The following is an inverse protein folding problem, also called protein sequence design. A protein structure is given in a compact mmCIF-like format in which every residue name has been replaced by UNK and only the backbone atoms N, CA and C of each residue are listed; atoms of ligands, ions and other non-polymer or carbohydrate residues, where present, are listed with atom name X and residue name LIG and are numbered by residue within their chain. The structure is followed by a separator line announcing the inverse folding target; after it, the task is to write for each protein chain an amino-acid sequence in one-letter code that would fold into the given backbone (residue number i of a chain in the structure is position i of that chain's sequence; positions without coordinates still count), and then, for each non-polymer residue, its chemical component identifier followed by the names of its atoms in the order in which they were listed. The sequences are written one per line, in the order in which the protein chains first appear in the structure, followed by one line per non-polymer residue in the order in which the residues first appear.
data_IF_374736591454
#
_entry.id   IF_374736591454
#
_cell.length_a   1.000
_cell.length_b   1.000
_cell.length_c   1.000
_cell.angle_alpha   90.00
_cell.angle_beta   90.00
_cell.angle_gamma   90.00
#
_symmetry.space_group_name_H-M   'P 1'
#
loop_
_entity.id
_entity.type
_entity.pdbx_description
1 polymer ?
#
# COMPACT_ATOMS: atom_id res chain seq x y z
N UNK A 1 -2.71 -18.86 -0.71
CA UNK A 1 -3.64 -19.32 -0.57
C UNK A 1 -3.31 -20.67 -1.70
N UNK A 2 -2.64 -20.65 -2.47
CA UNK A 2 -2.00 -21.91 -3.75
C UNK A 2 -1.10 -22.38 -3.37
N UNK A 3 0.36 -22.18 -3.10
CA UNK A 3 1.53 -22.29 -2.34
C UNK A 3 0.70 -23.34 -0.99
N UNK A 4 0.13 -22.88 -0.55
CA UNK A 4 -0.84 -23.71 0.81
C UNK A 4 -1.27 -24.71 0.80
N UNK A 5 -1.81 -24.70 -0.28
CA UNK A 5 -3.19 -26.48 -0.90
C UNK A 5 -1.70 -27.55 -1.31
N UNK A 6 -0.55 -26.60 -2.22
CA UNK A 6 0.37 -27.52 -2.44
C UNK A 6 0.65 -28.11 -1.30
N UNK A 7 1.69 -27.34 -0.52
CA UNK A 7 1.94 -27.91 0.88
C UNK A 7 1.15 -29.12 1.45
N UNK A 8 -0.23 -28.89 1.55
CA UNK A 8 -0.58 -29.52 1.75
C UNK A 8 -1.22 -30.70 1.11
N UNK A 9 -1.45 -31.10 0.19
CA UNK A 9 -1.63 -31.73 -1.07
C UNK A 9 -0.37 -32.92 -0.64
N UNK A 10 1.17 -32.89 0.18
CA UNK A 10 2.31 -33.71 0.45
C UNK A 10 2.03 -33.59 1.96
N UNK A 11 1.50 -33.99 2.65
CA UNK A 11 1.07 -34.32 4.13
C UNK A 11 1.69 -35.72 4.55
N UNK A 12 2.51 -36.11 5.38
CA UNK A 12 3.37 -37.02 5.40
C UNK A 12 3.72 -38.29 4.56
N UNK A 13 4.22 -37.46 3.23
CA UNK A 13 4.76 -38.71 2.67
C UNK A 13 3.67 -39.12 1.45
N UNK A 14 2.44 -38.59 1.77
CA UNK A 14 1.50 -39.34 0.58
C UNK A 14 0.60 -38.03 -0.35
N UNK A 15 0.49 -37.97 -1.60
CA UNK A 15 -0.67 -37.13 -1.98
C UNK A 15 -1.56 -37.83 -1.70
N UNK A 16 -2.52 -36.55 -1.46
CA UNK A 16 -3.61 -36.40 -0.93
C UNK A 16 -4.70 -35.91 -2.64
N UNK A 17 -4.89 -36.62 -3.24
CA UNK A 17 -5.85 -36.50 -4.68
C UNK A 17 -6.51 -35.61 -4.53
N UNK A 18 -7.83 -35.46 -3.37
CA UNK A 18 -8.50 -34.24 -3.53
C UNK A 18 -7.65 -32.67 -3.40
N UNK A 19 -6.36 -32.74 -2.78
CA UNK A 19 -5.85 -31.69 -2.34
C UNK A 19 -5.09 -31.52 -3.53
N UNK A 20 -4.45 -32.34 -4.49
CA UNK A 20 -3.71 -31.76 -5.77
C UNK A 20 -4.88 -31.48 -6.61
N UNK A 21 -6.09 -31.92 -6.49
CA UNK A 21 -7.43 -31.63 -7.93
C UNK A 21 -8.14 -30.17 -7.62
N UNK A 22 -8.14 -30.19 -6.19
CA UNK A 22 -8.74 -28.33 -5.57
C UNK A 22 -7.39 -27.44 -6.04
N UNK A 23 -6.16 -27.56 -5.61
CA UNK A 23 -4.93 -26.86 -5.85
C UNK A 23 -4.82 -26.70 -7.23
N UNK A 24 -4.76 -27.76 -8.34
CA UNK A 24 -4.95 -27.84 -9.78
C UNK A 24 -6.05 -26.53 -10.34
N UNK A 25 -7.35 -26.75 -10.12
CA UNK A 25 -8.92 -26.35 -10.60
C UNK A 25 -8.18 -24.67 -10.19
N UNK A 26 -8.06 -24.54 -8.96
CA UNK A 26 -7.66 -23.13 -8.19
C UNK A 26 -6.81 -22.17 -8.91
N UNK A 27 -5.55 -23.04 -9.63
CA UNK A 27 -4.34 -22.27 -10.49
C UNK A 27 -5.15 -22.16 -11.70
N UNK A 28 -5.85 -23.24 -12.20
CA UNK A 28 -6.66 -23.29 -13.91
C UNK A 28 -7.63 -22.04 -13.66
N UNK A 29 -8.18 -21.58 -12.72
CA UNK A 29 -9.58 -21.14 -12.57
C UNK A 29 -8.55 -19.28 -12.61
N UNK A 30 -7.43 -19.20 -11.68
CA UNK A 30 -7.12 -17.90 -12.11
C UNK A 30 -6.61 -17.69 -13.84
N UNK A 31 -6.74 -18.30 -14.91
CA UNK A 31 -6.29 -18.42 -16.30
C UNK A 31 -7.96 -17.98 -16.45
N UNK A 32 -8.85 -17.85 -16.33
CA UNK A 32 -10.15 -18.05 -16.74
C UNK A 32 -10.56 -16.76 -16.42
N UNK A 33 -9.74 -15.66 -17.00
CA UNK A 33 -10.32 -14.09 -17.09
C UNK A 33 -9.85 -13.42 -18.59
N UNK A 34 -10.28 -12.45 -18.51
CA UNK A 34 -9.75 -11.74 -20.20
C UNK A 34 -8.29 -11.44 -20.11
N UNK A 35 -7.39 -11.68 -18.67
CA UNK A 35 -6.22 -11.50 -18.98
C UNK A 35 -4.57 -12.37 -19.23
N UNK A 36 -5.45 -13.66 -18.69
CA UNK A 36 -5.02 -14.69 -18.64
C UNK A 36 -3.64 -14.81 -18.15
N UNK A 37 -3.20 -15.70 -19.04
CA UNK A 37 -1.31 -15.96 -18.44
C UNK A 37 -0.84 -14.69 -17.98
N UNK A 38 -1.36 -13.58 -18.87
CA UNK A 38 -0.34 -11.78 -18.43
C UNK A 38 -0.86 -11.68 -17.11
N UNK A 39 -1.47 -12.14 -16.21
CA UNK A 39 -2.38 -11.54 -14.38
C UNK A 39 -0.87 -11.75 -14.37
N UNK A 40 -0.17 -13.25 -14.40
CA UNK A 40 1.30 -13.89 -13.62
C UNK A 40 2.53 -13.28 -14.10
N UNK A 41 2.55 -12.71 -15.23
CA UNK A 41 3.89 -12.52 -15.83
C UNK A 41 3.41 -10.84 -14.95
N UNK A 42 2.47 -9.79 -15.19
CA UNK A 42 2.24 -8.90 -14.76
C UNK A 42 2.65 -8.10 -12.99
N UNK A 43 2.18 -9.25 -12.14
CA UNK A 43 2.02 -9.62 -10.89
C UNK A 43 4.00 -9.84 -10.58
N UNK A 44 4.37 -10.63 -11.64
CA UNK A 44 6.25 -10.98 -11.36
C UNK A 44 6.65 -9.69 -11.72
N UNK A 45 6.29 -9.16 -12.61
CA UNK A 45 7.13 -8.22 -12.99
C UNK A 45 6.94 -6.52 -11.84
N UNK A 46 5.66 -6.59 -11.46
CA UNK A 46 5.60 -5.68 -10.71
C UNK A 46 6.10 -6.30 -8.57
N UNK A 47 6.02 -7.35 -9.12
CA UNK A 47 7.18 -7.48 -7.74
C UNK A 47 8.61 -6.96 -7.69
N UNK A 48 8.84 -7.18 -9.06
CA UNK A 48 10.65 -6.90 -9.01
C UNK A 48 10.71 -5.58 -8.80
N UNK A 49 9.73 -4.75 -9.10
CA UNK A 49 9.80 -3.01 -9.51
C UNK A 49 9.74 -2.61 -8.25
N UNK A 50 11.21 -2.52 -7.36
CA UNK A 50 11.56 -1.74 -6.58
C UNK A 50 10.68 -0.23 -6.39
N UNK A 51 11.17 0.52 -7.66
CA UNK A 51 10.64 1.84 -7.57
C UNK A 51 9.49 2.01 -7.79
N UNK A 52 8.54 1.16 -8.35
CA UNK A 52 6.83 1.11 -7.74
C UNK A 52 6.42 1.08 -6.48
N UNK A 53 6.93 0.14 -5.91
CA UNK A 53 6.99 -0.10 -4.54
C UNK A 53 7.19 1.09 -3.53
N UNK A 54 8.80 2.02 -3.87
CA UNK A 54 8.78 2.91 -3.18
C UNK A 54 7.87 4.44 -3.44
N UNK A 55 7.07 4.44 -4.39
CA UNK A 55 6.35 5.26 -5.12
C UNK A 55 4.88 5.21 -3.59
N UNK A 56 4.59 4.15 -3.87
CA UNK A 56 2.85 3.53 -3.19
C UNK A 56 3.31 3.02 -1.92
N UNK A 57 2.62 4.40 -1.05
CA UNK A 57 2.66 4.08 0.63
C UNK A 57 2.61 2.99 1.05
N UNK A 58 1.52 2.40 0.24
CA UNK A 58 0.93 0.97 0.82
C UNK A 58 2.16 -0.14 0.60
N UNK A 59 2.92 0.10 -0.36
CA UNK A 59 3.90 -1.23 -0.70
C UNK A 59 5.35 -0.67 -0.05
N UNK A 60 5.68 0.00 0.83
CA UNK A 60 6.53 0.55 1.33
C UNK A 60 7.03 -0.72 2.15
N UNK A 61 8.59 -0.55 2.42
CA UNK A 61 8.52 -1.21 3.63
C UNK A 61 8.87 -1.06 4.79
N UNK A 62 7.91 -2.03 6.06
CA UNK A 62 8.06 -2.08 7.54
C UNK A 62 8.84 -0.97 7.79
N UNK A 63 10.16 -1.57 7.34
CA UNK A 63 11.40 -1.33 8.17
C UNK A 63 11.80 0.02 7.99
N UNK A 64 10.94 0.66 7.03
CA UNK A 64 11.02 2.37 6.98
C UNK A 64 9.70 3.18 7.58
N UNK A 65 8.67 2.34 7.74
CA UNK A 65 7.60 2.73 8.77
C UNK A 65 7.46 1.90 9.91
N UNK A 66 8.12 2.69 11.25
CA UNK A 66 8.78 1.73 12.26
C UNK A 66 7.88 2.68 13.37
N UNK A 67 6.50 1.76 12.71
CA UNK A 67 5.49 1.79 14.11
C UNK A 67 5.51 0.85 15.46
N UNK A 68 5.57 1.61 16.50
CA UNK A 68 5.46 0.55 17.58
C UNK A 68 4.82 0.03 18.18
N UNK A 69 3.60 -0.09 17.51
CA UNK A 69 2.46 -1.44 17.71
C UNK A 69 2.68 -2.20 16.95
N UNK A 70 2.75 -1.84 15.55
CA UNK A 70 3.42 -3.07 14.75
C UNK A 70 5.02 -4.03 15.09
N UNK A 71 6.23 -3.37 15.39
CA UNK A 71 7.17 -3.89 16.25
C UNK A 71 6.69 -4.94 17.54
N UNK A 72 6.32 -3.98 18.34
CA UNK A 72 5.82 -4.98 19.27
C UNK A 72 4.66 -5.99 18.98
N UNK A 73 3.46 -5.98 18.26
CA UNK A 73 2.94 -7.12 17.66
C UNK A 73 3.77 -8.62 17.25
N UNK A 74 4.51 -8.08 16.52
CA UNK A 74 5.97 -8.39 15.64
C UNK A 74 6.51 -9.27 16.86
N UNK A 75 7.47 -8.98 17.63
CA UNK A 75 8.08 -9.26 18.73
C UNK A 75 7.57 -10.00 19.66
N UNK A 76 6.50 -9.85 19.66
CA UNK A 76 5.54 -10.33 21.36
C UNK A 76 5.23 -11.54 20.49
N UNK A 77 4.42 -11.73 19.30
CA UNK A 77 4.02 -12.91 18.26
C UNK A 77 5.12 -14.20 17.93
N UNK A 78 6.09 -13.55 17.63
CA UNK A 78 7.30 -14.44 17.26
C UNK A 78 7.90 -14.72 18.36
N UNK A 79 8.39 -14.07 19.28
CA UNK A 79 8.73 -14.94 20.54
C UNK A 79 7.60 -15.82 21.00
N UNK A 80 6.60 -15.72 21.19
CA UNK A 80 5.59 -16.89 21.62
C UNK A 80 5.69 -18.20 20.33
N UNK A 81 5.35 -17.67 19.05
CA UNK A 81 5.24 -18.51 18.19
C UNK A 81 6.63 -19.62 17.92
N UNK A 82 7.67 -18.61 18.24
CA UNK A 82 8.91 -19.48 18.15
C UNK A 82 9.25 -20.84 19.63
N UNK A 83 9.08 -20.26 20.73
CA UNK A 83 9.04 -20.86 21.81
C UNK A 83 8.14 -21.85 21.48
N UNK A 84 6.86 -22.37 20.96
CA UNK A 84 6.50 -23.00 21.27
C UNK A 84 6.40 -23.69 19.85
N UNK A 85 7.21 -23.70 18.87
CA UNK A 85 7.21 -24.00 17.36
C UNK A 85 7.09 -25.38 17.20
N UNK A 86 7.30 -26.12 18.46
CA UNK A 86 6.94 -27.68 17.81
C UNK A 86 5.56 -28.58 17.94
N UNK A 87 4.51 -27.15 18.48
CA UNK A 87 3.39 -27.91 18.06
C UNK A 87 2.64 -27.45 16.50
N UNK A 88 3.82 -26.90 16.08
CA UNK A 88 3.55 -26.38 14.68
C UNK A 88 3.46 -27.47 13.56
N UNK A 89 2.86 -27.54 12.83
CA UNK A 89 3.14 -28.15 11.48
C UNK A 89 3.95 -27.73 10.42
N UNK A 90 4.24 -28.11 9.73
CA UNK A 90 5.43 -27.52 8.82
C UNK A 90 4.95 -26.82 7.86
N UNK A 91 3.33 -26.65 7.55
CA UNK A 91 2.94 -25.84 6.85
C UNK A 91 2.16 -24.52 7.03
N UNK A 92 2.60 -24.98 8.58
CA UNK A 92 1.77 -23.53 9.39
C UNK A 92 3.52 -22.83 9.44
N UNK A 93 3.99 -23.05 9.92
CA UNK A 93 5.32 -22.60 10.03
C UNK A 93 5.51 -22.06 8.49
N UNK A 94 5.48 -22.21 7.56
CA UNK A 94 5.87 -21.94 5.87
C UNK A 94 4.86 -20.70 5.95
N UNK A 95 3.71 -21.00 6.13
CA UNK A 95 2.82 -20.04 5.98
C UNK A 95 3.15 -18.40 6.57
N UNK A 96 3.69 -18.82 8.16
CA UNK A 96 3.78 -18.25 9.09
C UNK A 96 5.05 -17.48 8.47
N UNK A 97 6.01 -17.78 8.58
CA UNK A 97 7.23 -17.16 7.83
C UNK A 97 7.35 -16.51 6.57
N UNK A 98 6.31 -16.99 6.02
CA UNK A 98 5.87 -15.99 4.29
C UNK A 98 5.45 -14.74 4.50
N UNK A 99 4.40 -14.98 5.71
CA UNK A 99 3.60 -13.41 5.64
C UNK A 99 4.36 -12.69 6.57
N UNK A 100 5.10 -13.11 7.74
CA UNK A 100 6.18 -12.25 7.99
C UNK A 100 7.30 -11.67 7.28
N UNK A 101 7.81 -12.32 6.83
CA UNK A 101 9.00 -11.65 5.48
C UNK A 101 8.04 -11.08 4.62
N UNK A 102 6.62 -11.11 4.43
CA UNK A 102 5.96 -10.10 3.42
C UNK A 102 5.84 -8.85 3.66
N UNK A 103 5.40 -9.14 5.16
CA UNK A 103 4.88 -8.13 6.27
C UNK A 103 6.00 -7.46 6.59
N UNK A 104 7.06 -7.57 6.35
CA UNK A 104 8.59 -7.14 7.00
C UNK A 104 8.67 -6.03 5.74
N UNK A 105 8.89 -6.32 4.39
CA UNK A 105 8.95 -6.25 3.36
C UNK A 105 8.16 -4.83 2.52
N UNK A 106 6.57 -5.16 3.07
CA UNK A 106 5.45 -4.27 2.51
C UNK A 106 4.42 -4.16 3.82
N UNK A 107 4.54 -3.17 3.63
CA UNK A 107 3.26 -2.44 5.14
C UNK A 107 1.76 -2.84 4.94
N UNK A 108 1.85 -3.37 3.86
CA UNK A 108 0.30 -4.16 3.29
C UNK A 108 0.45 -5.57 3.73
N UNK A 109 1.30 -6.42 4.08
CA UNK A 109 1.27 -7.39 4.04
C UNK A 109 1.29 -7.77 5.95
N UNK A 110 1.55 -7.11 6.45
CA UNK A 110 1.71 -7.04 8.28
C UNK A 110 0.53 -6.95 8.71
N UNK A 111 -0.74 -6.80 7.74
CA UNK A 111 -2.52 -7.39 8.34
C UNK A 111 -2.47 -8.27 8.13
N UNK A 112 -2.30 -9.67 7.18
CA UNK A 112 -2.35 -10.84 6.92
C UNK A 112 -1.87 -11.72 8.46
N UNK A 113 -0.27 -10.63 8.26
CA UNK A 113 0.77 -11.41 9.60
C UNK A 113 -0.22 -11.24 10.78
N UNK A 114 -1.05 -10.68 11.48
CA UNK A 114 -1.57 -10.02 12.17
C UNK A 114 -2.90 -11.27 12.21
N UNK A 115 -3.56 -11.40 11.57
CA UNK A 115 -4.85 -12.44 10.97
C UNK A 115 -4.54 -13.46 11.41
N UNK A 116 -3.38 -14.02 10.83
CA UNK A 116 -2.34 -15.64 10.35
C UNK A 116 -2.08 -16.29 11.83
N UNK A 117 -1.68 -15.25 12.38
CA UNK A 117 -0.57 -15.08 13.96
C UNK A 117 -1.29 -15.56 15.18
N UNK A 118 -2.30 -14.61 15.07
CA UNK A 118 -3.49 -14.35 16.38
C UNK A 118 -4.13 -15.75 16.53
N UNK A 119 -3.92 -17.17 15.78
CA UNK A 119 -4.49 -18.21 16.28
C UNK A 119 -3.49 -18.94 17.01
N UNK A 120 -2.48 -19.12 16.68
CA UNK A 120 -1.11 -19.13 17.03
C UNK A 120 -0.53 -18.53 18.44
N UNK A 121 -0.39 -17.69 18.12
CA UNK A 121 -0.57 -16.37 19.85
C UNK A 121 -1.47 -17.29 20.73
N UNK A 122 -2.63 -17.16 20.53
CA UNK A 122 -3.75 -17.81 21.52
C UNK A 122 -3.11 -18.73 21.67
N UNK A 123 -3.24 -19.94 20.97
CA UNK A 123 -2.55 -21.27 21.33
C UNK A 123 -1.52 -21.23 21.93
N UNK A 124 -0.77 -20.40 21.70
CA UNK A 124 1.01 -20.11 22.60
C UNK A 124 1.01 -19.85 23.78
N UNK A 125 -0.55 -18.78 23.72
CA UNK A 125 -0.25 -18.29 25.44
C UNK A 125 -1.47 -19.28 26.31
N UNK A 126 -2.41 -20.12 25.90
CA UNK A 126 -2.69 -21.05 26.56
C UNK A 126 -1.82 -22.38 27.16
N UNK A 127 -0.57 -22.37 26.14
CA UNK A 127 0.11 -23.53 26.31
C UNK A 127 1.30 -22.77 27.80
N UNK A 128 1.75 -21.69 27.54
CA UNK A 128 2.62 -20.99 28.54
C UNK A 128 2.01 -21.14 29.77
N UNK A 129 0.68 -20.43 30.05
CA UNK A 129 -0.21 -20.32 30.72
C UNK A 129 -0.25 -21.91 31.74
N UNK A 130 -0.35 -22.92 31.06
CA UNK A 130 -0.07 -24.14 31.91
C UNK A 130 1.00 -24.43 31.92
N UNK A 131 2.57 -23.93 31.53
CA UNK A 131 3.53 -24.21 32.31
C UNK A 131 3.86 -23.46 33.72
N UNK A 132 3.36 -21.97 33.68
CA UNK A 132 3.15 -21.02 34.63
C UNK A 132 2.34 -21.62 35.70
N UNK A 133 1.08 -22.22 35.19
CA UNK A 133 0.51 -23.14 36.53
C UNK A 133 0.76 -23.89 37.02
N UNK A 134 1.45 -24.52 36.20
CA UNK A 134 2.64 -26.11 36.82
C UNK A 134 3.88 -25.79 37.89
N UNK A 135 4.17 -24.66 37.93
CA UNK A 135 5.21 -23.82 39.16
C UNK A 135 4.69 -23.15 39.99
N UNK A 136 3.30 -23.20 40.13
CA UNK A 136 2.82 -22.62 41.24
C UNK A 136 1.84 -21.66 41.74
N UNK A 137 1.54 -21.78 42.87
CA UNK A 137 0.70 -20.43 42.62
C UNK A 137 1.48 -18.87 42.96
N UNK A 138 2.47 -18.75 42.98
CA UNK A 138 3.39 -17.04 43.37
C UNK A 138 3.20 -17.08 41.29
N UNK A 139 3.83 -17.83 40.97
CA UNK A 139 4.14 -17.76 39.26
C UNK A 139 2.64 -17.85 38.83
N UNK A 140 1.72 -17.78 39.28
CA UNK A 140 0.50 -17.57 38.50
C UNK A 140 0.18 -16.28 39.00
N UNK A 141 -0.02 -15.60 40.37
CA UNK A 141 0.28 -14.22 40.41
C UNK A 141 0.66 -13.16 39.94
N UNK A 142 2.33 -13.32 39.58
CA UNK A 142 3.23 -13.03 39.01
C UNK A 142 2.63 -12.64 37.24
N UNK A 143 2.14 -13.85 36.72
CA UNK A 143 1.57 -13.90 35.39
C UNK A 143 0.67 -13.19 35.17
N UNK A 144 -0.61 -12.94 36.24
CA UNK A 144 -1.87 -12.56 36.06
C UNK A 144 -1.65 -11.10 36.26
N UNK A 145 -0.53 -10.71 36.99
CA UNK A 145 0.12 -9.22 36.78
C UNK A 145 0.05 -8.51 35.86
N UNK A 146 1.04 -9.47 35.15
CA UNK A 146 1.70 -9.16 33.89
C UNK A 146 0.96 -9.22 33.03
N UNK A 147 -0.01 -10.30 32.68
CA UNK A 147 -1.22 -9.99 31.44
C UNK A 147 -2.05 -8.75 31.62
N UNK A 148 -2.39 -8.37 32.77
CA UNK A 148 -3.20 -7.12 33.23
C UNK A 148 -2.34 -6.01 32.83
N UNK A 149 -0.19 -6.00 32.57
CA UNK A 149 -0.47 -4.86 32.62
C UNK A 149 -0.07 -4.47 31.46
N UNK A 150 0.17 -5.42 30.59
CA UNK A 150 0.25 -6.08 29.18
C UNK A 150 -1.49 -5.25 28.43
N UNK A 151 -2.17 -5.85 29.19
CA UNK A 151 -3.72 -5.24 28.44
C UNK A 151 -3.45 -3.91 29.14
N UNK A 152 -3.01 -3.07 29.92
CA UNK A 152 -3.07 -1.75 29.93
C UNK A 152 -2.24 -0.82 28.85
N UNK A 153 -1.16 -1.78 28.67
CA UNK A 153 0.04 -0.84 27.73
C UNK A 153 -0.76 -1.10 26.47
N UNK A 154 -1.92 -2.05 26.33
CA UNK A 154 -1.58 -2.16 24.84
C UNK A 154 -3.56 -1.01 24.38
N UNK A 155 -3.89 -0.76 25.66
CA UNK A 155 -5.43 -0.09 25.76
C UNK A 155 -4.69 1.29 25.97
N UNK A 156 -3.30 1.38 26.52
CA UNK A 156 -2.57 3.24 26.55
C UNK A 156 -2.06 2.81 24.89
N UNK A 157 -1.58 2.28 24.08
CA UNK A 157 -1.28 2.30 22.77
C UNK A 157 -2.43 2.53 22.03
N UNK A 158 -3.89 1.82 22.18
CA UNK A 158 -5.09 2.12 21.54
C UNK A 158 -4.90 3.32 21.51
N UNK A 159 -5.09 4.34 22.48
CA UNK A 159 -5.58 5.56 22.79
C UNK A 159 -4.69 6.44 22.48
N UNK A 160 -3.63 6.43 22.46
CA UNK A 160 -2.73 7.42 22.42
C UNK A 160 -2.55 7.39 20.67
N UNK A 161 -2.57 6.10 19.89
CA UNK A 161 -3.21 5.55 18.93
C UNK A 161 -3.99 6.97 18.03
N UNK A 162 -5.45 6.52 18.62
CA UNK A 162 -6.50 7.28 18.69
C UNK A 162 -6.45 8.47 18.90
N UNK A 163 -5.79 9.41 19.45
CA UNK A 163 -5.29 10.72 19.32
C UNK A 163 -4.30 11.09 18.66
N UNK A 164 -3.37 10.46 18.29
CA UNK A 164 -2.34 10.66 16.86
C UNK A 164 -2.95 10.63 15.62
N UNK A 165 -4.21 9.77 15.20
CA UNK A 165 -4.03 9.49 13.79
C UNK A 165 -5.45 10.07 14.00
N UNK A 166 -6.36 10.77 14.68
CA UNK A 166 -8.00 11.33 14.41
C UNK A 166 -7.46 12.58 13.56
N UNK A 167 -6.44 13.63 13.78
CA UNK A 167 -6.39 14.35 13.03
C UNK A 167 -6.06 13.55 11.58
N UNK A 168 -5.24 12.77 10.97
CA UNK A 168 -5.22 12.32 9.70
C UNK A 168 -6.63 11.79 9.47
N UNK A 169 -7.34 10.81 10.25
CA UNK A 169 -8.42 10.60 9.92
C UNK A 169 -9.61 11.32 9.38
N UNK A 170 -9.65 12.77 9.84
CA UNK A 170 -10.52 13.71 9.20
C UNK A 170 -9.79 14.24 8.18
N UNK A 171 -8.69 14.28 8.15
CA UNK A 171 -8.03 15.20 6.74
C UNK A 171 -8.02 14.27 5.49
N UNK A 172 -8.03 12.88 5.55
CA UNK A 172 -8.21 11.69 4.78
C UNK A 172 -9.93 11.81 4.14
N UNK A 173 -10.73 12.29 4.72
CA UNK A 173 -11.79 12.32 4.03
C UNK A 173 -12.48 13.27 2.67
N UNK A 174 -13.35 12.90 2.53
CA UNK A 174 -13.49 13.28 1.10
C UNK A 174 -13.62 14.87 1.16
N UNK A 175 -13.93 15.61 1.82
CA UNK A 175 -13.81 17.20 1.93
C UNK A 175 -12.60 17.68 2.02
N UNK A 176 -11.61 17.14 2.52
CA UNK A 176 -10.34 17.65 2.63
C UNK A 176 -9.58 17.06 2.31
N UNK A 177 -9.12 15.20 1.94
CA UNK A 177 -8.29 14.85 0.83
C UNK A 177 -8.24 14.77 -0.68
N UNK A 178 -9.91 14.85 -1.13
CA UNK A 178 -10.28 14.58 -2.44
C UNK A 178 -10.06 16.27 -2.96
N UNK A 179 -10.43 16.14 -4.47
CA UNK A 179 -10.62 17.26 -5.14
C UNK A 179 -12.14 17.91 -5.38
N UNK A 180 -12.82 17.68 -4.17
CA UNK A 180 -14.11 17.82 -4.68
C UNK A 180 -15.21 18.70 -5.13
N UNK A 181 -14.79 20.16 -4.88
CA UNK A 181 -14.88 21.40 -5.65
C UNK A 181 -14.30 21.87 -6.83
N UNK A 182 -12.95 21.37 -6.84
CA UNK A 182 -12.03 21.02 -8.68
C UNK A 182 -13.09 20.13 -9.13
N UNK A 183 -13.73 18.70 -8.82
CA UNK A 183 -14.68 18.30 -9.64
C UNK A 183 -15.83 19.00 -9.86
N UNK A 184 -16.40 20.01 -9.52
CA UNK A 184 -17.34 20.25 -9.56
C UNK A 184 -17.38 21.85 -10.34
N UNK A 185 -16.13 22.24 -10.50
CA UNK A 185 -15.58 23.04 -11.40
C UNK A 185 -15.39 22.20 -13.00
N UNK A 186 -15.04 21.55 -12.97
CA UNK A 186 -14.40 21.09 -13.88
C UNK A 186 -15.59 20.26 -14.61
N UNK A 187 -16.86 19.97 -14.34
CA UNK A 187 -17.88 19.57 -14.94
C UNK A 187 -18.21 20.68 -15.56
N UNK A 188 -18.71 21.91 -14.36
CA UNK A 188 -19.28 22.99 -14.83
C UNK A 188 -18.59 23.82 -16.51
N UNK A 189 -17.34 23.52 -16.20
CA UNK A 189 -16.28 23.91 -17.44
C UNK A 189 -15.25 22.90 -17.70
N UNK A 190 -15.87 21.60 -19.06
CA UNK A 190 -15.18 20.87 -19.45
C UNK A 190 -14.12 21.51 -20.58
N UNK A 191 -13.02 20.79 -20.52
CA UNK A 191 -11.96 20.73 -22.00
C UNK A 191 -12.33 20.01 -22.73
N UNK A 192 -11.69 20.20 -24.18
CA UNK A 192 -11.63 18.92 -24.94
C UNK A 192 -10.78 17.70 -24.87
N UNK A 193 -9.44 18.05 -24.20
CA UNK A 193 -8.57 17.30 -24.08
C UNK A 193 -8.27 16.51 -22.45
N UNK A 194 -7.47 15.42 -22.23
CA UNK A 194 -7.17 15.05 -21.36
C UNK A 194 -6.67 15.77 -19.72
N UNK A 195 -7.14 14.96 -18.84
CA UNK A 195 -6.46 15.33 -17.45
C UNK A 195 -5.39 14.94 -17.18
N UNK A 196 -4.54 15.31 -16.93
CA UNK A 196 -2.99 15.24 -15.80
C UNK A 196 -3.59 15.46 -14.43
N UNK A 197 -3.41 14.41 -13.23
CA UNK A 197 -3.66 14.94 -12.29
C UNK A 197 -2.96 13.83 -10.85
N UNK A 198 -2.96 14.19 -9.72
CA UNK A 198 -2.26 13.44 -8.80
C UNK A 198 -2.73 12.01 -8.76
N UNK A 199 -1.52 11.06 -8.80
CA UNK A 199 -2.26 9.62 -9.10
C UNK A 199 -2.93 9.06 -7.62
N UNK A 200 -2.61 9.81 -6.59
CA UNK A 200 -3.97 9.27 -5.68
C UNK A 200 -5.11 9.71 -5.77
N UNK A 201 -5.36 10.73 -6.29
CA UNK A 201 -6.76 11.41 -7.10
C UNK A 201 -7.53 10.41 -8.28
N UNK A 202 -6.68 9.60 -8.93
CA UNK A 202 -6.75 8.35 -10.29
C UNK A 202 -8.49 8.51 -10.08
N UNK A 203 -8.24 7.34 -8.79
CA UNK A 203 -9.58 6.85 -8.27
C UNK A 203 -10.80 7.42 -8.45
N UNK A 204 -11.07 8.59 -7.34
CA UNK A 204 -11.61 9.46 -7.17
C UNK A 204 -12.38 10.01 -8.47
N UNK A 205 -11.05 10.36 -9.20
CA UNK A 205 -11.60 11.18 -11.08
C UNK A 205 -12.40 10.27 -11.68
N UNK A 206 -11.72 8.59 -11.11
CA UNK A 206 -12.76 7.59 -12.45
C UNK A 206 -13.81 7.61 -12.39
N UNK A 207 -14.29 7.80 -10.77
CA UNK A 207 -15.44 7.85 -9.96
C UNK A 207 -16.52 8.93 -10.25
N UNK A 208 -15.61 10.12 -9.90
CA UNK A 208 -16.50 11.57 -9.84
C UNK A 208 -16.86 12.24 -11.42
N UNK A 209 -15.65 11.95 -12.53
CA UNK A 209 -15.50 12.36 -13.52
C UNK A 209 -15.41 11.03 -14.80
N UNK A 210 -16.52 10.51 -14.79
CA UNK A 210 -16.01 8.95 -15.41
C UNK A 210 -16.09 9.13 -16.83
N UNK A 211 -16.74 10.66 -17.56
CA UNK A 211 -16.55 11.09 -18.86
C UNK A 211 -15.23 11.65 -19.67
N UNK A 212 -14.24 11.83 -18.71
CA UNK A 212 -12.66 11.83 -18.95
C UNK A 212 -11.92 10.80 -18.42
N UNK A 213 -11.12 10.90 -19.29
CA UNK A 213 -9.84 9.96 -19.26
C UNK A 213 -8.79 10.70 -18.14
N UNK A 214 -8.77 10.20 -16.88
CA UNK A 214 -7.25 10.62 -16.25
C UNK A 214 -6.23 10.06 -16.31
N UNK A 215 -5.21 11.07 -16.04
CA UNK A 215 -3.81 10.04 -16.55
C UNK A 215 -3.11 9.37 -16.23
N UNK A 216 -3.38 8.86 -14.95
CA UNK A 216 -3.31 7.47 -14.20
C UNK A 216 -3.89 7.28 -12.53
N UNK A 217 -4.29 6.21 -12.77
CA UNK A 217 -5.04 5.63 -11.02
C UNK A 217 -4.33 4.57 -10.39
N UNK A 218 -4.99 4.42 -9.43
CA UNK A 218 -3.81 3.10 -8.70
C UNK A 218 -3.93 1.65 -9.31
N UNK A 219 -4.71 1.50 -9.87
CA UNK A 219 -4.98 0.41 -10.46
C UNK A 219 -4.13 -0.20 -12.18
N UNK A 220 -3.56 1.21 -12.38
CA UNK A 220 -2.57 1.28 -14.19
C UNK A 220 -1.23 1.07 -13.48
N UNK A 221 -0.89 1.25 -12.17
CA UNK A 221 0.56 0.97 -11.26
C UNK A 221 1.34 -0.38 -11.98
N UNK A 222 0.05 -1.71 -12.31
CA UNK A 222 0.69 -2.95 -12.67
C UNK A 222 0.58 -2.95 -13.99
N UNK A 223 -0.15 -1.86 -14.78
CA UNK A 223 -0.72 -2.36 -15.88
C UNK A 223 0.48 -2.54 -17.02
N UNK A 224 0.60 -2.86 -17.81
CA UNK A 224 1.59 -3.30 -19.24
C UNK A 224 0.70 -3.99 -20.35
N UNK A 225 0.21 -3.22 -20.88
CA UNK A 225 -0.34 -3.18 -22.16
C UNK A 225 0.54 -4.02 -23.20
N UNK A 226 0.01 -5.25 -23.97
CA UNK A 226 0.46 -5.85 -25.64
C UNK A 226 0.84 -4.80 -26.27
N UNK A 227 -0.03 -3.86 -26.83
CA UNK A 227 0.44 -3.13 -27.89
C UNK A 227 0.49 -1.26 -26.94
N UNK A 228 0.60 -0.40 -27.74
CA UNK A 228 0.80 0.98 -27.23
C UNK A 228 -0.33 1.58 -28.12
N UNK A 229 -1.55 2.10 -27.47
CA UNK A 229 -2.64 2.85 -27.92
C UNK A 229 -1.71 4.21 -28.90
N UNK A 230 -1.99 4.83 -29.98
CA UNK A 230 -1.11 5.66 -30.50
C UNK A 230 -1.12 6.71 -29.90
N UNK A 231 0.21 7.77 -29.63
CA UNK A 231 0.56 8.78 -28.63
C UNK A 231 0.50 8.04 -26.74
N UNK A 232 0.27 7.07 -27.10
CA UNK A 232 0.32 6.31 -25.57
C UNK A 232 1.56 5.41 -25.21
N UNK A 233 2.02 5.15 -23.79
CA UNK A 233 3.00 4.26 -23.84
C UNK A 233 2.23 2.50 -23.30
N UNK A 234 2.74 1.82 -23.55
CA UNK A 234 2.35 0.18 -22.91
C UNK A 234 2.09 0.46 -21.07
N UNK A 235 3.02 1.51 -20.49
CA UNK A 235 3.37 1.51 -19.21
C UNK A 235 3.07 3.36 -18.76
N UNK A 236 1.83 3.44 -18.44
CA UNK A 236 1.54 4.73 -18.06
C UNK A 236 2.39 5.21 -17.23
N UNK A 237 2.08 4.81 -16.06
CA UNK A 237 2.98 4.86 -15.13
C UNK A 237 4.15 5.16 -14.42
N UNK A 238 4.90 4.91 -16.00
CA UNK A 238 6.49 4.85 -16.23
C UNK A 238 6.80 6.08 -16.60
N UNK A 239 6.21 6.74 -17.48
CA UNK A 239 6.22 7.96 -18.07
C UNK A 239 5.42 8.66 -16.42
N UNK A 240 4.76 8.67 -15.76
CA UNK A 240 4.25 9.61 -14.49
C UNK A 240 5.10 9.94 -13.48
N UNK A 241 6.08 8.14 -13.56
CA UNK A 241 7.08 8.70 -12.54
C UNK A 241 8.67 9.28 -12.49
N UNK A 242 8.63 9.29 -14.17
CA UNK A 242 9.83 9.33 -14.91
C UNK A 242 9.98 11.40 -14.67
N UNK A 243 8.67 11.64 -15.38
CA UNK A 243 7.61 13.29 -15.08
C UNK A 243 8.22 13.55 -14.10
N UNK A 244 7.59 12.95 -12.55
CA UNK A 244 7.71 13.27 -11.33
C UNK A 244 9.27 13.87 -11.17
N UNK A 245 10.08 12.97 -11.45
CA UNK A 245 11.49 13.14 -11.47
C UNK A 245 12.38 14.17 -12.27
N UNK A 246 11.58 14.17 -13.05
CA UNK A 246 12.38 15.73 -14.04
C UNK A 246 13.28 14.61 -14.95
N UNK A 247 12.69 13.49 -15.21
CA UNK A 247 13.52 12.81 -16.35
C UNK A 247 12.93 12.94 -17.71
N UNK A 248 11.62 13.14 -17.81
CA UNK A 248 10.87 14.04 -19.12
C UNK A 248 10.13 14.80 -18.99
N UNK A 249 10.77 16.09 -20.13
CA UNK A 249 10.14 17.18 -20.61
C UNK A 249 8.12 17.07 -20.53
N UNK A 250 7.78 18.00 -19.19
CA UNK A 250 6.18 17.86 -18.88
C UNK A 250 6.19 18.48 -20.78
N UNK A 251 6.30 19.47 -21.18
CA UNK A 251 5.76 19.40 -22.88
C UNK A 251 5.01 18.67 -23.64
N UNK A 252 6.36 17.49 -23.70
CA UNK A 252 6.85 16.63 -24.45
C UNK A 252 5.13 15.52 -23.97
N UNK A 253 5.28 15.06 -22.56
CA UNK A 253 4.55 14.14 -22.01
C UNK A 253 2.94 14.38 -22.00
N UNK A 254 2.50 15.91 -21.82
CA UNK A 254 1.13 16.50 -21.96
C UNK A 254 0.59 16.47 -23.69
N UNK A 255 1.95 16.62 -24.44
CA UNK A 255 1.40 16.75 -25.81
C UNK A 255 1.10 15.61 -26.18
N UNK A 256 1.90 14.29 -25.71
CA UNK A 256 1.91 12.76 -26.11
C UNK A 256 0.41 12.32 -25.85
N UNK A 257 0.16 12.75 -24.81
CA UNK A 257 -1.06 12.05 -24.20
C UNK A 257 -2.51 12.69 -24.35
N UNK A 258 -2.30 13.81 -25.14
CA UNK A 258 -2.90 15.10 -25.21
C UNK A 258 -3.61 16.20 -23.81
N UNK A 259 -2.92 15.60 -23.27
CA UNK A 259 -3.42 16.61 -22.10
C UNK A 259 -3.46 18.05 -22.19
N UNK A 260 -4.61 19.05 -21.82
CA UNK A 260 -4.59 20.15 -21.35
C UNK A 260 -5.40 21.34 -20.34
N UNK A 261 -5.47 20.29 -19.75
CA UNK A 261 -5.71 20.23 -18.25
C UNK A 261 -4.63 19.84 -16.77
N UNK A 262 -4.41 20.56 -16.09
CA UNK A 262 -3.44 19.54 -15.20
C UNK A 262 -4.00 20.21 -13.97
N UNK A 263 -4.55 19.25 -12.94
CA UNK A 263 -5.02 19.21 -11.95
C UNK A 263 -4.30 18.40 -10.62
N UNK A 264 -3.85 19.63 -10.06
CA UNK A 264 -3.05 19.62 -8.68
C UNK A 264 -3.43 19.91 -7.60
N UNK A 265 -2.48 19.03 -6.69
CA UNK A 265 -2.42 20.02 -5.20
C UNK A 265 -2.11 20.56 -4.84
N UNK A 266 -3.02 21.78 -3.69
CA UNK A 266 -2.59 23.01 -3.80
C UNK A 266 -1.28 22.90 -2.56
N UNK A 267 -0.26 23.85 -3.01
CA UNK A 267 0.93 23.52 -2.05
C UNK A 267 0.64 24.22 -0.69
N UNK A 268 0.47 23.11 0.03
CA UNK A 268 0.47 23.29 1.78
C UNK A 268 1.83 23.15 2.33
N UNK A 269 2.30 24.47 3.02
CA UNK A 269 3.26 24.17 4.40
C UNK A 269 3.18 23.09 4.98
N UNK A 270 4.33 22.06 4.64
CA UNK A 270 4.07 20.51 5.63
C UNK A 270 4.65 20.87 6.91
N UNK A 271 3.05 20.94 7.89
CA UNK A 271 3.48 20.50 9.18
C UNK A 271 3.92 19.23 9.24
N UNK A 272 4.52 19.13 9.52
CA UNK A 272 5.63 17.55 9.97
C UNK A 272 4.40 16.99 10.58
N UNK A 273 4.63 15.73 9.78
CA UNK A 273 3.61 14.62 10.27
C UNK A 273 4.26 13.70 11.35
N UNK A 274 4.01 14.07 12.53
CA UNK A 274 3.96 13.48 13.75
C UNK A 274 3.76 12.08 13.91
N UNK A 275 3.45 11.28 12.64
CA UNK A 275 2.72 10.16 12.61
C UNK A 275 3.47 8.65 12.92
N UNK A 276 4.62 9.03 11.80
CA UNK A 276 5.73 8.15 12.15
C UNK A 276 7.70 8.75 12.09
N UNK A 277 7.97 7.94 12.92
CA UNK A 277 9.62 8.25 13.03
C UNK A 277 9.92 7.67 11.60
N UNK A 278 9.91 8.45 10.79
CA UNK A 278 10.64 8.33 8.93
C UNK A 278 11.98 8.22 9.32
N UNK A 279 12.45 7.13 8.95
CA UNK A 279 14.34 7.44 9.21
C UNK A 279 14.36 8.24 7.80
N UNK A 280 15.61 9.07 8.07
CA UNK A 280 16.21 10.29 7.44
C UNK A 280 15.83 9.59 5.92
N UNK A 281 15.99 10.70 4.94
CA UNK A 281 15.59 10.52 3.79
C UNK A 281 16.49 9.71 2.41
N UNK A 282 18.02 9.57 3.52
CA UNK A 282 18.74 8.84 2.72
C UNK A 282 18.65 7.43 2.92
N UNK A 283 18.19 6.78 4.19
CA UNK A 283 17.62 5.57 4.37
C UNK A 283 16.54 4.93 3.51
N UNK A 284 15.72 5.96 3.53
CA UNK A 284 14.18 5.16 2.73
C UNK A 284 14.29 5.25 1.87
N UNK A 285 15.28 5.96 0.69
CA UNK A 285 15.17 5.64 -0.50
C UNK A 285 14.37 6.84 -0.93
N UNK A 286 13.89 7.40 -0.21
CA UNK A 286 13.25 8.76 -0.34
C UNK A 286 14.47 9.16 -1.00
N UNK A 287 14.79 9.44 -2.02
CA UNK A 287 15.72 10.23 -3.07
C UNK A 287 15.55 11.86 -2.54
N UNK A 288 16.66 12.26 -2.13
CA UNK A 288 16.38 14.02 -1.90
C UNK A 288 16.02 14.36 -3.13
N UNK A 289 14.46 14.90 -2.74
CA UNK A 289 13.85 16.21 -3.54
C UNK A 289 15.11 17.06 -3.45
N UNK A 290 15.60 16.21 -5.17
CA UNK A 290 16.82 17.60 -5.64
C UNK A 290 15.91 18.24 -5.77
N UNK A 291 16.26 19.85 -5.92
CA UNK A 291 15.61 21.31 -6.27
C UNK A 291 15.41 21.24 -7.42
N UNK A 292 15.06 19.88 -8.22
CA UNK A 292 14.19 20.07 -9.54
C UNK A 292 12.91 21.35 -9.49
N UNK A 293 12.80 22.20 -10.23
CA UNK A 293 11.11 22.58 -10.07
C UNK A 293 10.33 21.88 -9.37
N UNK A 294 9.60 22.60 -9.02
CA UNK A 294 7.98 21.20 -8.51
C UNK A 294 7.49 20.97 -10.19
N UNK A 295 6.94 20.26 -10.16
CA UNK A 295 5.95 20.05 -11.47
C UNK A 295 5.11 21.46 -11.82
N UNK A 296 5.00 21.59 -10.66
CA UNK A 296 3.76 23.06 -10.45
C UNK A 296 4.53 23.99 -11.32
N UNK A 297 5.29 24.37 -10.64
CA UNK A 297 6.58 25.21 -11.05
C UNK A 297 7.05 25.27 -12.62
N UNK A 298 6.90 24.03 -13.52
CA UNK A 298 7.38 23.63 -14.55
C UNK A 298 5.97 23.82 -15.16
N UNK A 299 4.85 23.46 -15.12
CA UNK A 299 3.41 23.67 -15.53
C UNK A 299 3.51 25.67 -15.83
N UNK A 300 3.40 26.23 -14.66
CA UNK A 300 3.66 27.71 -14.78
C UNK A 300 4.90 28.00 -16.09
N UNK A 301 5.54 27.42 -15.79
CA UNK A 301 6.99 27.53 -17.06
C UNK A 301 6.58 28.30 -18.06
N UNK A 302 5.66 26.72 -18.32
CA UNK A 302 4.89 26.73 -19.89
C UNK A 302 3.77 27.60 -20.47
N UNK A 303 3.58 28.65 -19.27
CA UNK A 303 2.82 29.61 -19.58
C UNK A 303 1.42 29.05 -19.37
N UNK A 304 0.89 28.34 -18.61
CA UNK A 304 -0.27 27.56 -18.43
C UNK A 304 -1.21 28.58 -17.37
N UNK A 305 -1.91 28.48 -17.65
CA UNK A 305 -3.32 29.93 -16.53
C UNK A 305 -3.83 28.64 -15.39
N UNK A 306 -3.63 29.25 -14.31
CA UNK A 306 -4.60 28.72 -13.85
C UNK A 306 -5.69 29.62 -13.55
N UNK A 307 -6.89 28.80 -13.50
CA UNK A 307 -8.03 28.87 -13.88
C UNK A 307 -9.25 28.64 -12.38
N UNK A 308 -8.81 27.63 -11.31
CA UNK A 308 -9.47 27.62 -10.23
C UNK A 308 -8.14 27.34 -9.38
N UNK A 309 -8.54 27.24 -7.88
CA UNK A 309 -7.88 27.35 -6.42
C UNK A 309 -8.47 27.13 -5.63
N UNK A 310 -8.72 26.04 -4.91
CA UNK A 310 -9.10 25.62 -3.46
C UNK A 310 -8.06 25.27 -2.64
N UNK A 311 -8.46 25.25 -1.15
CA UNK A 311 -7.66 24.75 -0.28
C UNK A 311 -6.94 23.24 -0.48
N UNK A 312 -7.69 22.17 -1.09
CA UNK A 312 -7.24 20.70 -1.79
C UNK A 312 -6.78 20.89 -3.11
N UNK A 313 -6.80 21.89 -4.08
CA UNK A 313 -7.09 21.72 -5.67
C UNK A 313 -6.05 22.73 -6.62
N UNK A 314 -5.69 22.77 -6.88
CA UNK A 314 -5.42 24.20 -8.21
C UNK A 314 -6.02 23.41 -9.30
N UNK A 315 -5.85 24.03 -10.69
CA UNK A 315 -6.20 23.72 -11.91
C UNK A 315 -5.47 24.83 -12.75
N UNK A 316 -5.00 24.15 -13.91
CA UNK A 316 -4.34 25.23 -15.01
C UNK A 316 -4.41 24.52 -16.11
N UNK A 317 -4.79 25.25 -17.18
CA UNK A 317 -5.22 24.85 -18.19
C UNK A 317 -4.14 25.61 -19.69
N UNK A 318 -3.97 24.86 -20.42
CA UNK A 318 -2.98 25.24 -21.17
C UNK A 318 -3.76 26.48 -22.46
N UNK A 319 -3.05 27.40 -22.32
CA UNK A 319 -3.18 28.38 -22.99
C UNK A 319 -3.48 27.88 -25.07
N UNK A 320 -4.41 28.89 -24.80
CA UNK A 320 -5.07 28.50 -26.75
C UNK A 320 -3.83 29.17 -27.43
#
# INVERSE_FOLDING_TARGET
GLIVLGLKSWEGGKLRLRNVLVWGISLFVTLINPIGWNLWLGALSFSAEISTKLFIEELTPTLFVLDPVWIFYAAFSVALIWRFRADLDLWQKFVLMGFFLQGLFTVRYLIFWVILSLPFVIGSLKHFRREVRDRGVLSQRRFGVAIKGLMVWVLLLMVVRMFVFRPVSIEMSEDYYYPKLAVGYLRTYPSEGQYFSDFAWGGYLVWKLPEKKVFINGSMATLRRKESPEGETKAAFGDYIKLLRGELEVSKVFEKYNVDTFLWRTPKERKQDLTFVSLPDWLTGKLEEKKSKTLLEEVESLGWKEVYRDEVAVIYRKPE
#
